data_IF_961072198161
#
_entry.id   IF_961072198161
#
_cell.length_a   1.000
_cell.length_b   1.000
_cell.length_c   1.000
_cell.angle_alpha   90.00
_cell.angle_beta   90.00
_cell.angle_gamma   90.00
#
_symmetry.space_group_name_H-M   'P 1'
#
loop_
_entity.id
_entity.type
_entity.pdbx_description
1 polymer ?
#
# COMPACT_ATOMS: atom_id res chain seq x y z
N UNK A 1 -3.77 13.48 4.94
CA UNK A 1 -3.44 12.04 5.18
C UNK A 1 -3.53 11.16 6.43
N UNK A 2 -4.37 9.77 5.95
CA UNK A 2 -4.85 9.32 6.90
C UNK A 2 -4.13 7.70 6.98
N UNK A 3 -3.19 7.69 7.81
CA UNK A 3 -2.92 5.85 7.61
C UNK A 3 -3.23 5.21 8.92
N UNK A 4 -4.29 4.14 8.55
CA UNK A 4 -4.85 3.15 9.35
C UNK A 4 -3.63 1.73 9.52
N UNK A 5 -3.71 1.70 10.87
CA UNK A 5 -2.72 -0.02 11.13
C UNK A 5 -3.69 -0.68 11.55
N UNK A 6 -2.69 -2.22 11.41
CA UNK A 6 -3.39 -3.33 12.82
C UNK A 6 -4.22 -4.67 11.82
N UNK A 7 -4.66 -4.77 10.51
CA UNK A 7 -5.27 -5.60 10.06
C UNK A 7 -4.03 -6.70 9.97
N UNK A 8 -2.90 -6.40 9.89
CA UNK A 8 -1.73 -7.37 9.43
C UNK A 8 -2.16 -7.32 7.90
N UNK A 9 -3.07 -7.05 7.44
CA UNK A 9 -2.93 -7.11 5.37
C UNK A 9 -3.05 -5.82 5.11
N UNK A 10 -2.59 -6.01 3.64
CA UNK A 10 -2.42 -5.06 2.58
C UNK A 10 -3.60 -4.28 2.54
N UNK A 11 -3.99 -3.18 2.86
CA UNK A 11 -5.16 -2.61 1.73
C UNK A 11 -5.02 -1.10 0.58
N UNK A 12 -6.27 -1.02 0.37
CA UNK A 12 -6.29 -0.21 -0.67
C UNK A 12 -5.39 1.53 0.11
N UNK A 13 -4.93 2.05 -1.28
CA UNK A 13 -4.00 2.98 -1.02
C UNK A 13 -5.17 4.32 -1.89
N UNK A 14 -5.45 5.08 -2.05
CA UNK A 14 -5.94 6.20 -2.71
C UNK A 14 -6.65 7.61 -1.95
N UNK A 15 -7.57 8.04 -2.45
CA UNK A 15 -8.11 9.36 -2.24
C UNK A 15 -9.73 8.79 -2.07
N UNK A 16 -10.40 9.21 -0.90
CA UNK A 16 -12.06 9.42 -0.65
C UNK A 16 -12.25 10.97 -0.84
N UNK A 17 -12.73 11.28 -2.10
CA UNK A 17 -12.67 12.41 -2.06
C UNK A 17 -11.61 13.41 -2.52
N UNK A 18 -11.80 14.40 -0.77
CA UNK A 18 -10.35 15.41 -1.25
C UNK A 18 -9.41 14.66 -0.37
N UNK A 19 -9.51 13.72 0.53
CA UNK A 19 -8.68 12.72 1.57
C UNK A 19 -7.86 11.85 1.27
N UNK A 20 -6.31 11.73 0.82
CA UNK A 20 -5.80 10.89 0.89
C UNK A 20 -5.60 9.92 1.98
N UNK A 21 -6.11 8.45 1.97
CA UNK A 21 -5.91 7.25 2.54
C UNK A 21 -5.40 6.48 2.19
N UNK A 22 -4.61 5.86 3.06
CA UNK A 22 -4.06 4.58 3.48
C UNK A 22 -4.43 3.51 4.50
N UNK A 23 -5.48 2.83 4.32
CA UNK A 23 -6.04 2.05 5.02
C UNK A 23 -5.15 0.70 6.10
N UNK A 24 -4.59 0.35 5.51
CA UNK A 24 -3.45 -0.20 6.42
C UNK A 24 -2.47 -0.16 5.34
N UNK A 25 -1.32 -0.78 5.76
CA UNK A 25 -0.07 -0.86 4.83
C UNK A 25 0.32 -2.44 5.21
N UNK A 26 0.06 -3.25 6.14
CA UNK A 26 -0.13 -4.50 6.38
C UNK A 26 1.25 -4.85 7.27
N UNK A 27 1.85 -5.70 7.15
CA UNK A 27 3.48 -5.80 7.94
C UNK A 27 4.46 -5.36 7.31
N UNK A 28 6.17 -5.22 8.03
CA UNK A 28 6.80 -4.42 7.54
C UNK A 28 7.76 -5.79 7.63
N UNK A 29 8.84 -5.11 9.04
CA UNK A 29 10.08 -6.38 9.76
C UNK A 29 9.23 -6.99 10.39
N UNK A 30 8.36 -8.18 9.98
CA UNK A 30 7.33 -9.08 11.00
C UNK A 30 7.52 -10.55 10.82
N UNK A 31 7.26 -11.84 11.86
CA UNK A 31 7.19 -13.48 11.28
C UNK A 31 6.32 -13.13 10.61
N UNK A 32 5.78 -12.84 9.31
CA UNK A 32 4.78 -13.63 8.84
C UNK A 32 4.21 -14.98 8.78
N UNK A 33 3.17 -15.26 9.33
CA UNK A 33 2.56 -16.48 9.05
C UNK A 33 1.50 -17.20 8.34
N UNK A 34 1.44 -16.20 7.06
CA UNK A 34 0.61 -16.53 5.54
C UNK A 34 1.43 -15.69 4.66
N UNK A 35 0.69 -16.07 3.16
CA UNK A 35 1.01 -15.26 2.24
C UNK A 35 0.66 -14.02 2.19
N UNK A 36 -0.12 -13.94 2.71
CA UNK A 36 -1.26 -12.70 2.65
C UNK A 36 -0.68 -11.75 3.71
N UNK A 37 0.03 -12.24 4.47
CA UNK A 37 0.47 -11.21 5.82
C UNK A 37 1.94 -11.13 5.58
N UNK A 38 2.46 -11.90 4.73
CA UNK A 38 3.69 -11.67 3.76
C UNK A 38 3.74 -10.08 2.67
N UNK A 39 2.71 -10.29 2.14
CA UNK A 39 2.43 -9.56 1.17
C UNK A 39 3.05 -7.89 1.84
N UNK A 40 3.79 -6.82 1.60
CA UNK A 40 4.11 -5.63 2.18
C UNK A 40 4.60 -4.80 1.30
N UNK A 41 4.91 -3.82 1.72
CA UNK A 41 5.95 -2.88 0.50
C UNK A 41 5.80 -1.11 1.61
N UNK A 42 6.58 -0.05 0.74
CA UNK A 42 6.65 1.34 0.82
C UNK A 42 5.78 1.70 0.46
N UNK A 43 4.95 2.73 1.03
CA UNK A 43 4.10 3.94 0.13
C UNK A 43 4.32 5.17 0.61
N UNK A 44 5.44 5.58 0.10
CA UNK A 44 5.74 6.76 -0.66
C UNK A 44 4.98 8.22 -0.94
N UNK A 45 5.03 9.08 0.00
CA UNK A 45 4.03 9.93 -0.31
C UNK A 45 4.75 11.58 -0.50
N UNK A 46 4.89 12.61 -1.36
CA UNK A 46 5.24 13.72 -1.96
C UNK A 46 4.05 14.74 -1.46
N UNK A 47 4.36 16.00 -0.88
CA UNK A 47 3.29 16.93 -0.27
C UNK A 47 3.85 18.23 0.35
N UNK A 48 3.66 19.29 -0.46
CA UNK A 48 3.15 20.49 -0.42
C UNK A 48 2.17 21.55 0.52
N UNK A 49 2.76 21.43 1.51
CA UNK A 49 1.61 22.16 2.75
C UNK A 49 0.55 21.22 3.09
N UNK A 50 -0.45 21.36 2.69
CA UNK A 50 -1.45 20.82 3.12
C UNK A 50 -1.97 19.90 1.29
N UNK A 51 -1.60 19.61 0.27
CA UNK A 51 -1.81 19.36 -0.77
C UNK A 51 -0.65 18.17 -1.29
N UNK A 52 -1.14 16.73 -1.38
CA UNK A 52 -0.55 15.87 -1.98
C UNK A 52 -0.27 16.26 -3.30
N UNK A 53 1.09 15.91 -3.62
CA UNK A 53 1.70 16.08 -4.60
C UNK A 53 1.78 15.25 -5.73
N UNK A 54 2.23 13.67 -5.19
CA UNK A 54 2.06 12.31 -5.91
C UNK A 54 2.25 11.57 -4.63
N UNK A 55 1.98 10.27 -4.65
CA UNK A 55 2.45 9.10 -4.20
C UNK A 55 2.46 8.13 -4.81
N UNK A 56 3.67 6.84 -4.31
CA UNK A 56 3.84 5.72 -5.42
C UNK A 56 3.96 4.18 -3.94
N UNK A 57 3.51 3.62 -4.82
CA UNK A 57 3.09 2.16 -3.87
C UNK A 57 4.96 1.26 -4.59
N UNK A 58 5.74 1.30 -3.68
CA UNK A 58 6.37 -0.01 -4.23
C UNK A 58 6.36 -1.15 -3.29
N UNK A 59 6.27 -2.56 -3.64
CA UNK A 59 5.46 -3.54 -3.59
C UNK A 59 7.25 -4.56 -3.13
N UNK A 60 6.45 -5.28 -1.99
CA UNK A 60 7.95 -6.12 -1.31
C UNK A 60 7.21 -7.11 -0.64
N UNK A 61 7.87 -8.54 -0.26
CA UNK A 61 7.43 -9.48 0.36
C UNK A 61 8.06 -10.16 1.49
N UNK A 62 7.66 -9.94 2.90
CA UNK A 62 8.33 -10.58 3.90
C UNK A 62 9.19 -11.63 3.87
N UNK A 63 10.03 -12.13 3.87
CA UNK A 63 10.97 -13.23 4.35
C UNK A 63 11.91 -13.24 5.29
N UNK A 64 11.93 -14.40 5.88
CA UNK A 64 12.78 -14.39 7.42
C UNK A 64 12.56 -13.23 7.78
N UNK A 65 11.35 -12.68 8.18
CA UNK A 65 10.90 -11.29 8.89
C UNK A 65 11.69 -10.05 8.46
N UNK A 66 12.09 -9.88 7.07
CA UNK A 66 12.59 -8.75 6.26
C UNK A 66 11.65 -8.85 4.99
N UNK A 67 11.36 -7.36 4.85
CA UNK A 67 10.91 -6.70 3.56
C UNK A 67 11.83 -7.17 2.33
N UNK A 68 11.55 -7.97 1.47
CA UNK A 68 12.13 -7.61 -0.25
C UNK A 68 11.47 -7.09 -1.37
N UNK A 69 11.70 -6.47 -1.73
CA UNK A 69 11.58 -5.56 -3.29
C UNK A 69 10.94 -6.44 -4.04
N UNK A 70 9.80 -6.76 -4.23
CA UNK A 70 9.37 -7.29 -5.52
C UNK A 70 9.91 -6.68 -6.87
N UNK A 71 10.52 -7.18 -7.51
CA UNK A 71 10.58 -6.75 -8.95
C UNK A 71 9.95 -7.07 -10.31
N UNK A 72 10.10 -6.62 -11.25
CA UNK A 72 9.57 -7.32 -12.76
C UNK A 72 8.10 -8.01 -12.29
N UNK A 73 7.68 -9.09 -12.92
CA UNK A 73 6.38 -9.58 -12.92
C UNK A 73 5.32 -9.68 -11.69
N UNK A 74 6.54 -9.78 -10.47
CA UNK A 74 5.91 -9.88 -9.66
C UNK A 74 5.51 -8.77 -8.78
N UNK A 75 6.47 -7.94 -9.14
CA UNK A 75 5.87 -6.38 -8.89
C UNK A 75 4.79 -6.17 -9.57
N UNK A 76 4.23 -6.39 -10.79
CA UNK A 76 3.22 -5.90 -11.95
C UNK A 76 2.19 -6.66 -10.85
N UNK A 77 2.24 -7.77 -10.74
CA UNK A 77 1.24 -8.78 -10.21
C UNK A 77 0.84 -7.90 -8.61
N UNK A 78 1.96 -7.26 -7.61
CA UNK A 78 1.61 -6.78 -6.76
C UNK A 78 0.88 -5.13 -6.72
N UNK A 79 1.04 -4.44 -8.03
CA UNK A 79 0.47 -3.27 -8.17
C UNK A 79 -0.70 -4.01 -8.51
N UNK A 80 -1.01 -4.64 -9.54
CA UNK A 80 -2.77 -5.15 -10.22
C UNK A 80 -3.66 -5.40 -8.66
N UNK A 81 -3.19 -5.97 -7.71
CA UNK A 81 -3.25 -6.16 -6.37
C UNK A 81 -3.86 -5.18 -5.87
N UNK A 82 -2.98 -4.11 -5.76
CA UNK A 82 -3.17 -2.64 -5.12
C UNK A 82 -4.08 -1.94 -6.07
N UNK A 83 -4.54 -1.88 -6.96
CA UNK A 83 -5.23 -1.37 -7.83
C UNK A 83 -6.42 -2.05 -7.65
N UNK A 84 -6.92 -3.33 -7.45
CA UNK A 84 -7.68 -4.06 -7.33
C UNK A 84 -8.48 -3.72 -5.90
N UNK A 85 -7.89 -3.18 -5.04
CA UNK A 85 -7.66 -3.43 -3.08
C UNK A 85 -8.71 -1.41 -3.52
N UNK A 86 -7.67 -0.42 -3.73
CA UNK A 86 -8.24 0.88 -3.98
C UNK A 86 -9.48 0.98 -4.70
N UNK A 87 -10.00 0.07 -5.76
CA UNK A 87 -11.21 0.07 -6.63
C UNK A 87 -12.20 -0.83 -5.46
N UNK A 88 -12.06 -1.56 -4.81
CA UNK A 88 -13.35 -1.90 -3.86
C UNK A 88 -13.23 -1.45 -2.56
N UNK A 89 -12.48 -0.75 -2.32
CA UNK A 89 -12.55 0.54 -1.07
C UNK A 89 -13.13 1.82 -1.37
N UNK A 90 -13.55 1.71 -2.96
CA UNK A 90 -14.03 2.89 -3.09
C UNK A 90 -13.23 4.16 -3.59
N UNK A 91 -11.88 3.85 -3.37
CA UNK A 91 -10.65 5.29 -3.52
C UNK A 91 -10.81 4.90 -4.72
N UNK A 92 -10.16 6.51 -5.02
CA UNK A 92 -9.59 7.11 -6.79
C UNK A 92 -7.84 7.04 -6.80
N UNK A 93 -7.73 7.16 -7.86
CA UNK A 93 -6.16 7.57 -7.85
C UNK A 93 -5.81 8.79 -7.88
N UNK A 94 -6.70 10.23 -7.80
CA UNK A 94 -6.68 11.26 -7.69
C UNK A 94 -7.76 11.77 -6.81
N UNK A 95 -7.54 12.93 -6.29
CA UNK A 95 -8.48 14.09 -5.45
C UNK A 95 -9.99 14.15 -6.53
N UNK A 96 -11.20 14.30 -6.67
CA UNK A 96 -12.42 14.31 -6.83
C UNK A 96 -12.24 16.08 -6.72
#
# INVERSE_FOLDING_TARGET
>A
IVVGSHPHRLQGVGYHGQQFVAYSLGNFAFQANSPEGAATGVLTVTATGRRIDGYTWTPAVIRNSIPHPLTGTAADAAQATMTQRQQCAGLTPQAS
#
